data_IF_622347072405
#
_entry.id   IF_622347072405
#
_cell.length_a   1.000
_cell.length_b   1.000
_cell.length_c   1.000
_cell.angle_alpha   90.00
_cell.angle_beta   90.00
_cell.angle_gamma   90.00
#
_symmetry.space_group_name_H-M   'P 1'
#
loop_
_entity.id
_entity.type
_entity.pdbx_description
1 polymer ?
#
# COMPACT_ATOMS: atom_id res chain seq x y z
N UNK A 1 -29.72 22.72 4.77
CA UNK A 1 -29.35 22.56 6.23
C UNK A 1 -28.29 21.06 5.97
N UNK A 2 -28.28 20.66 4.95
CA UNK A 2 -26.68 19.51 5.09
C UNK A 2 -25.70 19.73 4.56
N UNK A 3 -25.45 21.24 3.96
CA UNK A 3 -23.55 21.54 3.33
C UNK A 3 -23.67 21.96 4.92
N UNK A 4 -23.77 22.76 5.60
CA UNK A 4 -23.64 23.41 7.19
C UNK A 4 -23.20 22.63 8.29
N UNK A 5 -24.51 21.21 7.87
CA UNK A 5 -23.92 20.11 8.98
C UNK A 5 -22.98 19.24 8.66
N UNK A 6 -22.51 18.87 7.55
CA UNK A 6 -21.02 18.35 7.02
C UNK A 6 -20.12 19.33 7.60
N UNK A 7 -20.05 20.51 7.78
CA UNK A 7 -18.89 20.93 7.84
C UNK A 7 -18.82 21.61 9.58
N UNK A 8 -19.84 20.81 9.82
CA UNK A 8 -19.63 20.87 11.15
C UNK A 8 -19.32 19.57 12.32
N UNK A 9 -19.61 18.83 11.59
CA UNK A 9 -19.13 17.17 11.80
C UNK A 9 -17.48 17.20 10.94
N UNK A 10 -17.60 17.89 10.15
CA UNK A 10 -15.33 17.84 10.15
C UNK A 10 -14.75 18.86 10.30
N UNK A 11 -15.89 19.80 11.24
CA UNK A 11 -14.39 20.34 12.70
C UNK A 11 -14.44 19.53 13.23
N UNK A 12 -15.85 19.15 13.93
CA UNK A 12 -15.65 17.75 14.96
C UNK A 12 -14.33 16.93 14.87
N UNK A 13 -14.67 16.42 13.74
CA UNK A 13 -13.72 15.21 13.93
C UNK A 13 -11.93 15.39 13.78
N UNK A 14 -11.88 16.96 12.84
CA UNK A 14 -10.48 17.68 12.87
C UNK A 14 -10.11 17.62 14.19
N UNK A 15 -10.80 18.14 15.23
CA UNK A 15 -10.65 18.66 16.56
C UNK A 15 -10.29 17.13 17.51
N UNK A 16 -11.14 16.07 17.32
CA UNK A 16 -10.77 14.38 18.11
C UNK A 16 -9.50 13.90 17.50
N UNK A 17 -9.20 13.98 15.59
CA UNK A 17 -7.69 13.65 15.08
C UNK A 17 -6.90 14.70 16.32
N UNK A 18 -6.76 16.14 16.02
CA UNK A 18 -5.65 16.90 16.73
C UNK A 18 -5.48 16.44 18.02
N UNK A 19 -6.29 16.06 18.57
CA UNK A 19 -6.43 15.31 20.18
C UNK A 19 -5.89 14.43 20.07
N UNK A 20 -6.21 13.66 18.96
CA UNK A 20 -5.47 12.13 19.24
C UNK A 20 -3.81 12.38 18.97
N UNK A 21 -3.64 13.16 17.82
CA UNK A 21 -2.28 13.15 17.99
C UNK A 21 -1.48 13.69 18.68
N UNK A 22 -1.60 14.75 19.66
CA UNK A 22 -1.41 15.43 20.71
C UNK A 22 -0.87 14.26 21.94
N UNK A 23 -2.26 13.28 22.04
CA UNK A 23 -2.05 12.42 22.96
C UNK A 23 -0.64 11.29 22.74
N UNK A 24 -0.57 11.48 21.68
CA UNK A 24 0.51 9.91 20.85
C UNK A 24 2.11 10.62 20.95
N UNK A 25 1.86 12.24 20.66
CA UNK A 25 3.57 12.28 19.97
C UNK A 25 3.50 13.85 20.21
N UNK A 26 2.88 14.56 21.56
CA UNK A 26 2.23 15.53 21.95
C UNK A 26 2.49 16.78 20.93
N UNK A 27 2.94 18.28 21.65
CA UNK A 27 2.30 19.35 20.32
C UNK A 27 3.75 19.40 19.20
N UNK A 28 4.77 18.98 19.26
CA UNK A 28 5.55 18.91 18.41
C UNK A 28 4.98 17.66 16.87
N UNK A 29 4.36 16.47 17.02
CA UNK A 29 3.85 15.62 16.90
C UNK A 29 2.48 16.33 15.50
N UNK A 30 1.69 17.42 16.56
CA UNK A 30 0.70 17.79 15.44
C UNK A 30 0.92 19.07 14.57
N UNK A 31 2.49 19.57 15.16
CA UNK A 31 2.57 20.63 14.32
C UNK A 31 3.27 20.13 13.10
N UNK A 32 3.98 19.01 13.22
CA UNK A 32 4.84 17.90 12.27
C UNK A 32 3.84 17.56 10.91
N UNK A 33 2.71 17.26 11.62
CA UNK A 33 1.31 17.07 10.84
C UNK A 33 0.85 17.81 10.26
N UNK A 34 0.43 18.95 10.85
CA UNK A 34 -0.03 20.38 10.04
C UNK A 34 0.86 20.85 8.99
N UNK A 35 2.39 20.84 9.17
CA UNK A 35 2.98 21.13 8.58
C UNK A 35 3.16 20.43 7.18
N UNK A 36 2.88 18.52 7.58
CA UNK A 36 2.72 18.14 6.11
C UNK A 36 1.78 18.14 5.33
N UNK A 37 0.51 18.19 5.99
CA UNK A 37 -0.91 18.87 5.31
C UNK A 37 -1.00 19.89 4.69
N UNK A 38 0.06 20.83 4.68
CA UNK A 38 0.03 22.23 4.06
C UNK A 38 0.65 21.87 2.65
N UNK A 39 1.77 21.39 3.03
CA UNK A 39 2.29 20.67 1.16
C UNK A 39 1.83 19.58 0.97
N UNK A 40 0.94 18.88 1.61
CA UNK A 40 0.66 17.57 0.58
C UNK A 40 -1.47 18.28 0.04
N UNK A 41 -1.94 18.91 1.22
CA UNK A 41 -3.13 19.09 0.53
C UNK A 41 -4.04 18.46 0.77
N UNK A 42 -3.86 17.57 2.34
CA UNK A 42 -5.00 16.79 2.42
C UNK A 42 -5.74 17.49 3.64
N UNK A 43 -7.11 17.48 3.10
CA UNK A 43 -7.76 17.84 4.06
C UNK A 43 -9.54 16.73 4.64
N UNK A 44 -8.54 15.44 4.61
CA UNK A 44 -9.51 14.79 5.79
C UNK A 44 -9.14 14.52 6.66
N UNK A 45 -10.02 13.72 7.82
CA UNK A 45 -9.39 13.71 9.22
C UNK A 45 -8.79 12.48 9.62
N UNK A 46 -8.10 11.73 8.62
CA UNK A 46 -7.02 11.31 8.97
C UNK A 46 -5.36 11.23 9.09
N UNK A 47 -4.89 10.92 10.03
CA UNK A 47 -3.39 11.11 10.02
C UNK A 47 -2.60 10.77 9.19
N UNK A 48 -1.66 10.86 9.01
CA UNK A 48 -0.46 10.70 8.14
C UNK A 48 -0.14 9.14 7.84
N UNK A 49 0.13 9.20 9.40
CA UNK A 49 0.12 7.58 10.01
C UNK A 49 -0.77 6.54 9.45
N UNK A 50 -1.80 6.73 9.69
CA UNK A 50 -3.07 5.92 9.55
C UNK A 50 -3.53 5.86 7.96
N UNK A 51 -3.00 6.70 7.37
CA UNK A 51 -2.82 6.81 5.93
C UNK A 51 -1.87 5.75 5.07
N UNK A 52 -0.39 5.69 5.70
CA UNK A 52 0.42 4.58 5.36
C UNK A 52 0.21 3.65 6.25
N UNK A 53 -0.77 3.07 7.27
CA UNK A 53 -0.90 2.05 7.54
C UNK A 53 -1.69 1.32 6.76
N UNK A 54 -3.36 1.91 6.69
CA UNK A 54 -4.07 1.30 5.70
C UNK A 54 -3.52 1.48 3.91
N UNK A 55 -3.08 2.14 3.42
CA UNK A 55 -1.55 1.79 2.20
C UNK A 55 -0.91 0.72 2.36
N UNK A 56 -0.49 0.46 3.45
CA UNK A 56 0.67 -1.05 3.49
C UNK A 56 -0.82 -2.13 3.73
N UNK A 57 -1.25 -2.28 4.04
CA UNK A 57 -2.73 -3.38 4.47
C UNK A 57 -3.25 -2.95 2.91
N UNK A 58 -3.57 -2.52 2.29
CA UNK A 58 -3.70 -2.59 0.91
C UNK A 58 -2.65 -3.40 0.20
N UNK A 59 -1.52 -2.99 0.25
CA UNK A 59 -0.67 -3.29 -0.73
C UNK A 59 -0.36 -5.07 0.01
N UNK A 60 -0.41 -5.59 0.83
CA UNK A 60 -0.35 -6.31 1.67
C UNK A 60 -1.28 -7.42 1.47
N UNK A 61 -2.18 -6.59 1.25
CA UNK A 61 -3.46 -7.94 0.77
C UNK A 61 -3.91 -8.16 -1.15
N UNK A 62 -3.45 -6.67 -1.68
CA UNK A 62 -3.01 -7.16 -3.21
C UNK A 62 -2.20 -8.41 -3.41
N UNK A 63 -1.10 -8.05 -2.54
CA UNK A 63 0.07 -9.12 -2.97
C UNK A 63 -0.48 -10.60 -2.72
N UNK A 64 -1.17 -10.81 -1.35
CA UNK A 64 -1.99 -12.06 -0.64
C UNK A 64 -2.73 -12.53 -2.15
N UNK A 65 -3.43 -11.76 -2.66
CA UNK A 65 -4.82 -12.05 -3.62
C UNK A 65 -4.29 -12.44 -5.41
N UNK A 66 -2.80 -11.79 -5.61
CA UNK A 66 -2.13 -11.91 -6.65
C UNK A 66 -1.50 -13.63 -6.36
N UNK A 67 -1.28 -13.82 -4.96
CA UNK A 67 -0.07 -14.91 -4.91
C UNK A 67 -0.97 -16.09 -4.63
N UNK A 68 -2.29 -15.88 -4.56
CA UNK A 68 -3.45 -17.16 -4.10
C UNK A 68 -3.77 -17.47 -6.07
N UNK A 69 -3.92 -16.10 -6.62
CA UNK A 69 -4.89 -16.09 -7.86
C UNK A 69 -3.52 -17.40 -8.81
N UNK A 70 -1.94 -16.67 -8.20
CA UNK A 70 -0.97 -17.54 -9.00
C UNK A 70 -1.01 -18.48 -8.89
N UNK A 71 -0.75 -18.98 -7.55
CA UNK A 71 -0.96 -20.72 -6.95
C UNK A 71 -2.35 -21.36 -8.01
N UNK A 72 -3.20 -20.86 -7.95
CA UNK A 72 -4.43 -21.27 -8.69
C UNK A 72 -4.00 -22.12 -10.10
N UNK A 73 -3.62 -20.82 -10.94
CA UNK A 73 -3.59 -20.89 -12.25
C UNK A 73 -1.96 -22.24 -12.15
N UNK A 74 -0.97 -21.77 -11.49
CA UNK A 74 -0.02 -22.93 -11.74
C UNK A 74 -0.55 -24.44 -11.54
N UNK A 75 -1.63 -24.15 -10.46
CA UNK A 75 -2.05 -25.71 -10.27
C UNK A 75 -2.78 -26.08 -11.40
N UNK A 76 -3.70 -25.51 -11.46
CA UNK A 76 -5.12 -26.01 -12.61
C UNK A 76 -4.62 -26.18 -13.97
N UNK A 77 -3.68 -24.93 -14.50
CA UNK A 77 -3.16 -25.25 -16.25
C UNK A 77 -1.76 -25.83 -16.44
N UNK A 78 -1.16 -25.83 -15.02
CA UNK A 78 0.17 -26.27 -15.14
C UNK A 78 0.84 -27.85 -14.32
N UNK A 79 -0.46 -27.92 -13.75
CA UNK A 79 -0.52 -29.79 -12.59
C UNK A 79 0.47 -29.35 -11.70
N UNK A 80 1.00 -27.96 -11.21
CA UNK A 80 2.31 -27.78 -9.99
C UNK A 80 1.49 -28.68 -8.75
N UNK A 81 1.90 -29.69 -8.35
CA UNK A 81 1.96 -30.19 -7.18
C UNK A 81 2.34 -29.45 -6.09
N UNK A 82 2.22 -29.77 -4.86
CA UNK A 82 2.61 -28.82 -3.36
C UNK A 82 3.81 -28.05 -3.92
N UNK A 83 5.17 -29.50 -3.66
CA UNK A 83 6.63 -29.25 -4.07
C UNK A 83 6.63 -27.87 -4.83
N UNK A 84 6.42 -28.04 -5.92
CA UNK A 84 6.36 -27.04 -6.58
C UNK A 84 5.67 -25.77 -6.27
N UNK A 85 4.47 -25.40 -6.12
CA UNK A 85 3.54 -24.66 -5.34
C UNK A 85 4.40 -24.27 -4.17
N UNK A 86 5.09 -24.66 -3.48
CA UNK A 86 5.78 -24.00 -1.60
C UNK A 86 7.10 -23.17 -2.58
N UNK A 87 7.66 -24.03 -3.45
CA UNK A 87 8.56 -23.18 -4.51
C UNK A 87 8.68 -22.16 -4.92
N UNK A 88 7.41 -21.93 -5.79
CA UNK A 88 7.11 -20.59 -6.37
C UNK A 88 6.49 -19.44 -5.14
N UNK A 89 5.81 -20.03 -4.31
CA UNK A 89 5.47 -19.39 -3.06
C UNK A 89 6.55 -18.59 -2.29
N UNK A 90 7.92 -19.46 -2.10
CA UNK A 90 8.89 -19.02 -1.55
C UNK A 90 9.65 -17.76 -2.37
N UNK A 91 9.73 -17.81 -3.65
CA UNK A 91 10.67 -17.13 -4.37
C UNK A 91 9.50 -15.69 -4.78
N UNK A 92 8.38 -16.00 -4.43
CA UNK A 92 7.30 -14.93 -4.79
C UNK A 92 7.68 -13.88 -3.38
N UNK A 93 7.44 -14.76 -2.53
CA UNK A 93 7.87 -13.83 -1.21
C UNK A 93 9.20 -12.87 -0.78
N UNK A 94 10.11 -13.80 -1.15
CA UNK A 94 11.87 -13.18 -1.45
C UNK A 94 11.71 -12.03 -2.18
N UNK A 95 10.57 -12.36 -3.61
CA UNK A 95 10.84 -10.76 -4.35
C UNK A 95 10.14 -9.65 -3.63
N UNK A 96 9.35 -10.20 -3.36
CA UNK A 96 8.26 -8.99 -2.30
C UNK A 96 9.25 -8.54 -1.48
N UNK A 97 10.42 -9.04 -0.57
CA UNK A 97 10.91 -8.39 0.71
C UNK A 97 12.43 -8.14 -0.26
N UNK A 98 12.84 -8.55 -1.62
CA UNK A 98 13.76 -7.32 -2.12
C UNK A 98 13.11 -6.36 -2.67
N UNK A 99 11.42 -5.99 -2.90
CA UNK A 99 11.13 -4.49 -2.90
C UNK A 99 10.97 -3.63 -2.02
N UNK A 100 10.43 -4.32 -0.99
CA UNK A 100 10.39 -4.00 0.72
C UNK A 100 11.73 -3.09 1.01
N UNK A 101 12.50 -3.66 0.94
CA UNK A 101 14.07 -3.34 1.12
C UNK A 101 14.76 -2.06 0.15
N UNK A 102 14.16 -2.27 -0.62
CA UNK A 102 14.41 -1.34 -2.33
C UNK A 102 16.02 -2.03 -2.72
N UNK A 103 16.26 -2.97 -2.81
CA UNK A 103 17.06 -4.13 -3.69
C UNK A 103 16.70 -4.44 -4.79
N UNK A 104 15.40 -4.07 -5.57
CA UNK A 104 14.69 -3.96 -6.49
C UNK A 104 13.62 -3.28 -6.82
N UNK A 105 13.39 -2.33 -7.82
CA UNK A 105 12.51 -1.75 -8.45
C UNK A 105 11.64 -2.59 -9.48
N UNK A 106 10.55 -1.95 -9.26
CA UNK A 106 9.07 -2.47 -10.40
C UNK A 106 9.85 -2.26 -11.71
N UNK A 107 10.58 -1.00 -11.66
CA UNK A 107 10.94 -0.92 -13.25
C UNK A 107 12.15 -1.86 -13.37
N UNK A 108 13.27 -2.29 -12.57
CA UNK A 108 13.92 -3.86 -12.99
C UNK A 108 13.35 -5.10 -13.35
N UNK A 109 11.77 -5.37 -12.52
CA UNK A 109 11.01 -6.45 -12.65
C UNK A 109 10.38 -6.34 -14.33
N UNK A 110 9.78 -5.25 -14.58
CA UNK A 110 9.37 -5.26 -15.51
C UNK A 110 10.57 -5.43 -16.99
N UNK A 111 11.69 -4.23 -17.12
CA UNK A 111 13.10 -4.51 -17.59
C UNK A 111 13.61 -6.16 -17.61
N UNK A 112 13.64 -7.60 -16.67
CA UNK A 112 14.20 -8.08 -16.82
C UNK A 112 12.68 -9.25 -17.37
N UNK A 113 11.96 -9.10 -16.91
CA UNK A 113 10.50 -10.11 -17.79
C UNK A 113 10.43 -9.63 -19.34
N UNK A 114 10.66 -8.54 -19.92
CA UNK A 114 10.68 -8.14 -21.33
C UNK A 114 12.07 -8.53 -21.85
N UNK A 115 13.10 -8.49 -20.89
CA UNK A 115 14.34 -9.18 -21.52
C UNK A 115 14.73 -10.68 -21.76
N UNK A 116 14.15 -11.68 -20.33
CA UNK A 116 14.54 -12.44 -20.06
C UNK A 116 12.91 -13.38 -21.43
N UNK A 117 11.90 -13.01 -21.64
CA UNK A 117 10.49 -13.41 -22.15
C UNK A 117 10.19 -13.12 -23.02
N UNK A 118 10.61 -11.74 -23.24
CA UNK A 118 9.76 -10.99 -24.63
C UNK A 118 8.20 -10.64 -23.82
N UNK A 119 7.75 -11.04 -22.66
CA UNK A 119 6.96 -10.33 -22.72
C UNK A 119 6.44 -9.11 -22.04
N UNK A 120 5.71 -8.13 -22.40
CA UNK A 120 5.48 -6.49 -22.20
C UNK A 120 4.89 -6.46 -21.18
N UNK A 121 5.18 -6.17 -19.85
CA UNK A 121 4.09 -5.49 -18.54
C UNK A 121 4.01 -4.47 -18.58
N UNK A 122 2.64 -3.55 -18.35
CA UNK A 122 2.64 -2.01 -17.77
C UNK A 122 2.03 -2.32 -16.47
N UNK A 123 2.74 -1.79 -15.55
CA UNK A 123 2.14 -1.48 -14.13
C UNK A 123 1.20 0.16 -14.50
N UNK A 124 0.05 -0.12 -13.90
CA UNK A 124 -0.70 0.99 -13.87
C UNK A 124 -0.47 1.93 -12.66
N UNK A 125 -0.25 3.35 -12.47
CA UNK A 125 0.20 4.40 -11.65
C UNK A 125 -1.40 4.49 -11.15
N UNK A 126 -1.93 4.59 -9.93
CA UNK A 126 -2.80 5.51 -9.61
C UNK A 126 -2.73 7.07 -9.26
N UNK A 127 -3.01 7.56 -10.28
CA UNK A 127 -2.94 8.77 -9.95
C UNK A 127 -3.82 9.75 -8.94
#
# INVERSE_FOLDING_TARGET
MGKIDAKMEGRTEGLELALRIVREGGAEALEREMKHRRVTGIKVPVDHREMDKAAQKIKEQILDTVLAMSIMVLRDEFGFGKKRLDQFKARFNLKTECMNDGLVTWADILEAIRDETGIELTIRENR
#
